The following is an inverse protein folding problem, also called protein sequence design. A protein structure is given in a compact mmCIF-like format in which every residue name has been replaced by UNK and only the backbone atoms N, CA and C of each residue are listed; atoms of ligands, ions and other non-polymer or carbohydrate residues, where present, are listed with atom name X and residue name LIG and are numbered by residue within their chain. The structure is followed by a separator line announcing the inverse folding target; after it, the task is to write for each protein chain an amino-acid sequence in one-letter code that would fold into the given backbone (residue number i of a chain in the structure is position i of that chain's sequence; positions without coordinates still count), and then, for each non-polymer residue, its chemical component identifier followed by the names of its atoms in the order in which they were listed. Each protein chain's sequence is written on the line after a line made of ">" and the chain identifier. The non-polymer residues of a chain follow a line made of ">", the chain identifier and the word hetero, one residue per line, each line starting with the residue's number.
data_IF_800295630192
#
_entry.id   IF_800295630192
#
_cell.length_a   1.000
_cell.length_b   1.000
_cell.length_c   1.000
_cell.angle_alpha   90.00
_cell.angle_beta   90.00
_cell.angle_gamma   90.00
#
_symmetry.space_group_name_H-M   'P 1'
#
loop_
_entity.id
_entity.type
_entity.pdbx_description
1 polymer ?
#
# COMPACT_ATOMS: atom_id res chain seq x y z
N UNK A 1 -9.35 14.67 -9.29
CA UNK A 1 -8.44 14.01 -9.70
C UNK A 1 -7.27 14.25 -8.36
N UNK A 2 -7.30 13.47 -7.62
CA UNK A 2 -5.47 13.72 -6.74
C UNK A 2 -4.46 13.97 -7.01
N UNK A 3 -3.85 14.66 -6.50
CA UNK A 3 -2.53 15.15 -6.58
C UNK A 3 -1.53 14.63 -6.45
N UNK A 4 -0.77 15.01 -6.99
CA UNK A 4 0.88 14.25 -6.56
C UNK A 4 0.95 14.21 -4.91
N UNK A 5 1.18 15.37 -4.71
CA UNK A 5 1.38 15.18 -2.93
C UNK A 5 0.25 14.53 -2.73
N UNK A 6 -0.84 13.90 -2.67
CA UNK A 6 -1.86 13.02 -2.43
C UNK A 6 -1.97 11.73 -2.59
N UNK A 7 -1.68 11.58 -3.64
CA UNK A 7 -0.51 10.07 -4.18
C UNK A 7 0.32 9.83 -3.03
N UNK A 8 1.78 10.53 -2.46
CA UNK A 8 2.43 10.54 -1.96
C UNK A 8 2.26 10.23 -0.62
N UNK A 9 1.57 11.33 -0.13
CA UNK A 9 0.73 11.23 1.15
C UNK A 9 0.45 9.99 1.30
N UNK A 10 -0.43 9.03 0.38
CA UNK A 10 -1.46 7.80 1.40
C UNK A 10 -0.13 6.57 0.72
N UNK A 11 0.78 7.21 -0.11
CA UNK A 11 1.80 6.19 -0.60
C UNK A 11 2.64 6.19 1.18
N UNK A 12 2.78 6.80 1.58
CA UNK A 12 3.38 7.27 3.06
C UNK A 12 2.76 6.70 4.41
N UNK A 13 1.32 7.16 4.07
CA UNK A 13 0.30 6.31 5.26
C UNK A 13 0.29 5.12 5.81
N UNK A 14 0.85 3.85 4.14
CA UNK A 14 0.67 2.27 4.14
C UNK A 14 1.69 1.89 4.96
N UNK A 15 2.58 2.54 5.73
CA UNK A 15 3.59 1.98 6.87
C UNK A 15 2.88 2.53 7.94
N UNK A 16 2.92 0.98 8.94
CA UNK A 16 2.64 1.02 10.00
C UNK A 16 2.98 1.73 11.32
N UNK A 17 2.61 2.91 11.17
CA UNK A 17 2.94 3.87 12.17
C UNK A 17 1.31 4.24 12.86
N UNK A 18 1.49 4.56 14.23
CA UNK A 18 0.46 4.91 15.11
C UNK A 18 0.29 5.95 15.51
N UNK A 19 -0.33 6.29 16.22
CA UNK A 19 -0.65 7.32 17.42
C UNK A 19 -0.30 9.19 16.44
N UNK A 20 0.61 9.80 17.03
CA UNK A 20 1.10 11.12 16.55
C UNK A 20 1.43 10.48 15.20
N UNK A 21 2.66 9.50 15.25
CA UNK A 21 3.14 9.20 13.61
C UNK A 21 2.69 8.90 12.53
N UNK A 22 1.23 8.70 12.67
CA UNK A 22 0.44 8.41 11.54
C UNK A 22 0.08 9.58 10.77
N UNK A 23 0.62 9.26 9.42
CA UNK A 23 0.54 10.37 8.14
C UNK A 23 -1.42 10.53 8.36
N UNK A 24 -1.74 11.83 8.29
CA UNK A 24 -2.81 12.23 8.37
C UNK A 24 -3.40 12.14 7.04
N UNK A 25 -4.47 12.02 6.68
CA UNK A 25 -5.81 12.07 5.28
C UNK A 25 -5.40 13.42 4.88
N UNK A 26 -5.46 13.48 3.78
CA UNK A 26 -5.54 14.85 2.92
C UNK A 26 -7.06 15.46 3.20
N UNK A 27 -7.47 16.34 2.92
CA UNK A 27 -8.68 16.63 3.10
C UNK A 27 -9.60 16.09 2.48
N UNK A 28 -11.12 15.95 2.17
CA UNK A 28 -12.11 15.05 1.62
C UNK A 28 -11.70 13.68 1.00
N UNK A 29 -10.65 13.10 1.69
CA UNK A 29 -10.64 11.49 1.39
C UNK A 29 -10.44 10.49 2.91
N UNK A 30 -11.33 9.56 2.58
CA UNK A 30 -11.76 8.85 3.49
C UNK A 30 -11.30 7.48 3.15
N UNK A 31 -10.35 7.05 4.46
CA UNK A 31 -10.13 5.40 4.18
C UNK A 31 -10.86 4.82 4.51
N UNK A 32 -11.33 3.82 3.35
CA UNK A 32 -12.48 2.64 3.54
C UNK A 32 -12.36 0.92 3.77
N UNK A 33 -10.95 1.01 3.46
CA UNK A 33 -10.41 -0.26 3.97
C UNK A 33 -8.96 -0.38 4.38
N UNK A 34 -8.38 -0.83 5.82
CA UNK A 34 -6.65 -0.72 6.03
C UNK A 34 -7.03 -2.48 6.12
N UNK A 35 -5.81 -2.47 5.37
CA UNK A 35 -4.80 -3.89 5.59
C UNK A 35 -3.68 -3.75 6.06
N UNK A 36 -4.05 -4.47 7.34
CA UNK A 36 -3.03 -4.48 8.49
C UNK A 36 -1.52 -4.67 8.14
N UNK A 37 -0.10 -4.91 8.74
CA UNK A 37 1.07 -5.53 8.58
C UNK A 37 0.53 -6.66 8.80
N UNK A 38 1.10 -7.59 7.57
CA UNK A 38 1.27 -9.16 7.98
C UNK A 38 2.45 -9.43 8.52
N UNK A 39 2.64 -10.05 9.73
CA UNK A 39 4.32 -9.77 10.31
C UNK A 39 5.34 -11.15 9.40
N UNK A 40 4.36 -11.84 8.63
CA UNK A 40 4.99 -13.07 7.48
C UNK A 40 5.56 -11.94 6.30
N UNK A 41 4.71 -11.76 5.51
CA UNK A 41 5.26 -10.56 4.58
C UNK A 41 5.64 -9.61 4.59
N UNK A 42 5.13 -8.68 5.68
CA UNK A 42 5.67 -7.44 5.64
C UNK A 42 4.72 -6.62 5.11
N UNK A 43 3.52 -7.31 4.00
CA UNK A 43 2.36 -6.93 3.36
C UNK A 43 1.36 -5.64 4.77
N UNK A 44 1.52 -4.69 3.94
CA UNK A 44 0.10 -3.42 4.74
C UNK A 44 -0.53 -2.44 3.37
N UNK A 45 -1.14 -2.01 3.40
CA UNK A 45 -1.84 -1.37 2.01
C UNK A 45 -3.11 -0.91 2.72
N UNK A 46 -3.72 0.18 2.29
CA UNK A 46 -4.58 0.88 2.40
C UNK A 46 -5.74 1.31 1.26
N UNK A 47 -7.17 1.56 1.26
CA UNK A 47 -7.70 1.86 0.23
C UNK A 47 -8.48 3.16 0.51
N UNK A 48 -8.81 3.95 -0.19
CA UNK A 48 -8.83 5.66 -0.01
C UNK A 48 -9.90 5.68 -0.90
N UNK A 49 -10.68 6.91 -0.57
CA UNK A 49 -12.00 7.43 -1.69
C UNK A 49 -11.99 8.68 -1.49
N UNK A 50 -12.02 9.57 -2.66
CA UNK A 50 -12.03 10.60 -2.90
C UNK A 50 -13.47 10.76 -4.49
N UNK A 51 -14.55 11.25 -3.97
CA UNK A 51 -15.54 11.19 -4.74
C UNK A 51 -15.76 9.75 -5.47
N UNK A 52 -15.63 9.85 -6.46
CA UNK A 52 -16.24 8.27 -7.48
C UNK A 52 -14.34 7.91 -7.70
N UNK A 53 -13.20 8.59 -7.15
CA UNK A 53 -12.10 7.50 -7.25
C UNK A 53 -11.70 7.07 -5.98
N UNK A 54 -11.22 5.86 -6.47
CA UNK A 54 -10.37 5.22 -5.33
C UNK A 54 -8.63 4.87 -5.67
N UNK A 55 -8.06 5.10 -4.92
CA UNK A 55 -6.52 5.35 -4.56
C UNK A 55 -5.90 3.90 -3.80
N UNK A 56 -5.97 3.02 -4.16
CA UNK A 56 -5.03 1.82 -3.73
C UNK A 56 -3.79 2.26 -3.43
N UNK A 57 -3.16 2.16 -2.07
CA UNK A 57 -2.05 2.39 -2.06
C UNK A 57 -1.10 1.09 -1.41
N UNK A 58 0.01 1.05 -1.42
CA UNK A 58 0.68 -0.76 -1.13
C UNK A 58 1.88 -0.14 0.01
N UNK A 59 2.67 -0.43 0.75
CA UNK A 59 3.56 -0.33 1.35
C UNK A 59 4.60 -0.93 0.82
N UNK A 60 5.73 -0.16 1.20
CA UNK A 60 6.80 -0.88 0.78
C UNK A 60 7.41 -1.32 1.54
N UNK A 61 9.01 -1.99 1.65
CA UNK A 61 9.30 -3.28 2.69
C UNK A 61 9.07 -2.16 3.96
N UNK A 62 9.54 -2.87 5.23
CA UNK A 62 10.01 -2.60 6.38
C UNK A 62 10.89 -2.18 6.24
N UNK A 63 11.63 -1.34 7.56
CA UNK A 63 12.81 -0.62 7.58
C UNK A 63 13.96 -2.06 8.02
N UNK A 64 13.60 -2.59 8.75
CA UNK A 64 14.17 -4.31 9.42
C UNK A 64 13.82 -5.61 8.10
N UNK A 65 13.24 -5.37 7.49
CA UNK A 65 13.37 -6.45 5.61
C UNK A 65 14.16 -5.63 5.15
N UNK A 66 14.22 -4.24 5.10
CA UNK A 66 15.54 -3.69 4.42
C UNK A 66 17.20 -3.69 4.48
N UNK A 67 17.29 -3.54 6.19
CA UNK A 67 18.24 -4.21 6.31
C UNK A 67 18.52 -5.52 6.44
N UNK A 68 18.15 -6.44 6.63
CA UNK A 68 17.97 -7.72 6.04
C UNK A 68 18.51 -8.50 4.70
N UNK A 69 17.82 -7.32 3.76
CA UNK A 69 18.00 -7.61 2.08
C UNK A 69 19.50 -7.25 1.88
N UNK A 70 19.51 -5.92 2.78
CA UNK A 70 21.19 -5.27 2.20
C UNK A 70 21.99 -6.24 3.05
N UNK A 71 21.96 -6.63 4.13
CA UNK A 71 22.67 -7.48 5.27
C UNK A 71 23.03 -9.25 4.59
N UNK A 72 21.72 -9.63 4.20
CA UNK A 72 21.58 -10.95 3.60
C UNK A 72 21.12 -11.17 1.76
N UNK A 73 22.09 -11.48 0.93
CA UNK A 73 21.88 -11.89 0.11
C UNK A 73 20.71 -12.00 -0.85
N UNK A 74 20.09 -11.36 -1.59
CA UNK A 74 18.71 -11.40 -2.60
C UNK A 74 18.31 -12.52 -2.91
N UNK A 75 18.55 -13.61 -2.21
CA UNK A 75 17.22 -14.84 -3.35
C UNK A 75 16.11 -14.82 -1.84
N UNK A 76 16.27 -14.75 -0.92
CA UNK A 76 15.21 -15.32 0.33
C UNK A 76 14.12 -14.09 0.15
N UNK A 77 14.32 -12.49 -0.13
CA UNK A 77 13.17 -11.97 -0.91
C UNK A 77 12.28 -11.96 -2.05
N UNK A 78 12.52 -13.13 -2.62
CA UNK A 78 11.81 -13.32 -4.29
C UNK A 78 10.55 -14.44 -3.51
N UNK A 79 10.93 -15.14 -2.42
CA UNK A 79 9.53 -15.65 -1.63
C UNK A 79 8.84 -14.92 -1.21
N UNK A 80 9.06 -13.97 -0.05
CA UNK A 80 8.40 -13.13 -0.05
C UNK A 80 7.61 -11.98 -0.63
N UNK A 81 7.89 -11.79 -1.75
CA UNK A 81 7.78 -11.11 -2.89
C UNK A 81 6.51 -11.84 -3.91
N UNK A 82 6.57 -13.04 -3.54
CA UNK A 82 5.63 -14.03 -4.14
C UNK A 82 3.70 -14.08 -3.36
N UNK A 83 4.17 -13.91 -1.79
CA UNK A 83 3.15 -13.61 -1.10
C UNK A 83 2.13 -11.86 -1.12
N UNK A 84 3.18 -10.83 -1.11
CA UNK A 84 2.90 -9.79 -1.13
C UNK A 84 2.16 -9.37 -2.37
N UNK A 85 2.60 -9.82 -3.56
CA UNK A 85 1.86 -10.20 -4.79
C UNK A 85 0.14 -10.08 -4.71
N UNK A 86 0.26 -11.61 -4.09
CA UNK A 86 -0.68 -11.98 -4.15
C UNK A 86 -1.48 -11.37 -3.00
N UNK A 87 -1.28 -11.04 -2.15
CA UNK A 87 -2.04 -10.25 -1.57
C UNK A 87 -2.41 -8.82 -1.97
N UNK A 88 -1.93 -7.90 -2.27
CA UNK A 88 -2.50 -6.69 -3.62
C UNK A 88 -3.38 -7.24 -4.57
N UNK A 89 -2.95 -8.48 -5.45
CA UNK A 89 -4.03 -8.73 -6.16
C UNK A 89 -5.04 -9.02 -5.94
N UNK A 90 -5.53 -9.96 -4.68
CA UNK A 90 -6.32 -9.91 -3.57
C UNK A 90 -7.34 -8.98 -3.54
N UNK A 91 -6.58 -7.71 -2.82
CA UNK A 91 -7.36 -6.33 -2.56
C UNK A 91 -7.65 -5.63 -3.47
N UNK A 92 -6.60 -5.93 -4.95
CA UNK A 92 -7.58 -4.94 -5.50
C UNK A 92 -8.79 -5.83 -6.69
N UNK A 93 -8.65 -7.25 -6.67
CA UNK A 93 -9.89 -7.69 -7.03
C UNK A 93 -11.14 -7.66 -6.11
N UNK A 94 -11.07 -7.33 -4.85
CA UNK A 94 -11.97 -7.29 -3.82
C UNK A 94 -12.26 -5.74 -4.29
N UNK A 95 -11.57 -5.00 -4.03
CA UNK A 95 -12.02 -3.62 -3.89
C UNK A 95 -12.83 -3.12 -5.29
N UNK A 96 -12.06 -3.55 -6.59
CA UNK A 96 -12.81 -3.66 -7.72
C UNK A 96 -14.57 -4.31 -7.67
N UNK A 97 -14.53 -5.59 -7.42
CA UNK A 97 -15.65 -5.86 -6.85
C UNK A 97 -16.71 -5.14 -6.27
N UNK A 98 -16.17 -4.77 -5.26
CA UNK A 98 -17.24 -3.77 -4.19
C UNK A 98 -17.77 -2.14 -5.28
N UNK A 99 -16.53 -1.80 -6.04
CA UNK A 99 -16.97 -0.65 -6.34
C UNK A 99 -16.85 -0.68 -7.98
N UNK A 100 -17.88 -1.17 -8.82
CA UNK A 100 -17.09 -1.51 -9.79
C UNK A 100 -17.26 -0.03 -11.29
N UNK A 101 -18.15 1.31 -10.71
CA UNK A 101 -18.15 2.19 -11.25
C UNK A 101 -16.86 3.57 -10.94
N UNK A 102 -16.10 2.78 -9.54
CA UNK A 102 -15.15 3.76 -9.33
C UNK A 102 -13.81 3.55 -10.18
N UNK A 103 -13.08 5.01 -10.17
CA UNK A 103 -12.24 5.48 -11.07
C UNK A 103 -10.70 5.03 -9.96
N UNK A 104 -10.37 3.40 -10.27
CA UNK A 104 -8.98 2.99 -9.57
C UNK A 104 -8.03 3.76 -10.00
N UNK A 105 -6.54 3.84 -9.00
CA UNK A 105 -5.71 4.21 -9.12
C UNK A 105 -4.89 3.60 -8.18
N UNK A 106 -3.66 3.19 -8.47
CA UNK A 106 -2.74 2.48 -7.43
C UNK A 106 -1.50 3.85 -7.56
N UNK A 107 -1.14 3.63 -5.78
CA UNK A 107 -0.01 4.16 -5.32
C UNK A 107 1.27 3.49 -4.82
N UNK A 108 2.16 3.91 -4.64
CA UNK A 108 3.54 3.06 -3.37
C UNK A 108 4.36 3.64 -3.38
N UNK A 109 5.34 3.05 -2.16
CA UNK A 109 7.03 3.70 -2.59
C UNK A 109 7.58 2.37 -2.65
N UNK A 110 9.28 2.68 -3.04
CA UNK A 110 9.61 1.53 -2.85
C UNK A 110 9.51 0.21 -3.33
N UNK A 111 9.43 -0.88 -2.85
CA UNK A 111 8.56 -1.94 -3.22
C UNK A 111 7.20 -1.79 -3.85
N UNK A 112 6.39 -0.78 -2.79
CA UNK A 112 4.83 -0.80 -3.06
C UNK A 112 4.99 0.04 -4.22
N UNK A 113 5.94 0.76 -4.68
CA UNK A 113 5.77 1.62 -5.99
C UNK A 113 6.07 0.52 -7.31
N UNK A 114 6.68 -0.69 -6.93
CA UNK A 114 6.68 -1.95 -7.74
C UNK A 114 5.34 -3.08 -7.85
N UNK A 115 4.37 -2.60 -7.21
CA UNK A 115 3.11 -3.15 -6.91
C UNK A 115 2.01 -2.68 -7.74
N UNK A 116 2.47 -1.09 -7.66
CA UNK A 116 1.38 -0.20 -8.72
C UNK A 116 1.68 0.07 -9.86
N UNK A 117 2.52 -0.89 -10.14
CA UNK A 117 2.78 -0.49 -11.87
C UNK A 117 2.27 -1.80 -12.50
#
# INVERSE_FOLDING_TARGET
>A
MLTEKEYAQLAARTYDRTGANKITLPTDIEEIHWQDDDPKSGFSAGVYQKGNQIVIAFTGSNETLIKDFSVANIPSALGSNNAQIMQAVHLVLETLKQHPNAEVSFTGHSLGGGLAT
#
